data_IF_136083510651
#
_entry.id   IF_136083510651
#
_cell.length_a   1.000
_cell.length_b   1.000
_cell.length_c   1.000
_cell.angle_alpha   90.00
_cell.angle_beta   90.00
_cell.angle_gamma   90.00
#
_symmetry.space_group_name_H-M   'P 1'
#
loop_
_entity.id
_entity.type
_entity.pdbx_description
1 polymer ?
#
# COMPACT_ATOMS: atom_id res chain seq x y z
N UNK A 1 3.98 36.77 -26.64
CA UNK A 1 4.94 36.30 -27.21
C UNK A 1 4.54 34.87 -26.34
N UNK A 2 4.29 34.03 -27.11
CA UNK A 2 4.34 32.86 -26.65
C UNK A 2 5.22 32.19 -26.04
N UNK A 3 5.59 31.54 -24.90
CA UNK A 3 6.88 31.30 -24.02
C UNK A 3 7.47 29.66 -24.85
N UNK A 4 8.24 29.52 -25.42
CA UNK A 4 8.62 28.06 -25.87
C UNK A 4 8.14 27.20 -24.85
N UNK A 5 7.27 25.80 -24.95
CA UNK A 5 6.63 24.97 -23.91
C UNK A 5 8.47 24.40 -23.34
N UNK A 6 9.56 24.09 -24.01
CA UNK A 6 10.70 23.55 -23.86
C UNK A 6 11.48 24.39 -22.68
N UNK A 7 11.36 25.62 -22.44
CA UNK A 7 12.27 26.78 -21.46
C UNK A 7 11.61 26.39 -20.21
N UNK A 8 9.65 26.36 -19.92
CA UNK A 8 9.27 25.80 -18.74
C UNK A 8 9.59 24.29 -18.25
N UNK A 9 9.75 24.01 -19.13
CA UNK A 9 10.58 22.05 -19.10
C UNK A 9 11.33 22.23 -18.22
N UNK A 10 12.82 22.74 -18.55
CA UNK A 10 13.58 22.95 -18.62
C UNK A 10 14.01 23.66 -16.71
N UNK A 11 13.32 24.08 -16.75
CA UNK A 11 13.20 25.19 -15.22
C UNK A 11 12.57 24.33 -13.98
N UNK A 12 11.28 23.73 -14.45
CA UNK A 12 10.35 22.65 -13.75
C UNK A 12 11.49 21.48 -13.36
N UNK A 13 11.96 20.90 -14.17
CA UNK A 13 13.06 19.81 -14.25
C UNK A 13 14.18 20.24 -12.70
N UNK A 14 14.79 21.12 -13.18
CA UNK A 14 15.90 22.08 -12.26
C UNK A 14 15.28 21.73 -11.33
N UNK A 15 13.79 22.25 -10.87
CA UNK A 15 13.50 22.52 -9.43
C UNK A 15 12.58 21.45 -9.07
N UNK A 16 12.33 20.23 -9.82
CA UNK A 16 11.92 18.99 -9.15
C UNK A 16 13.23 18.58 -8.80
N UNK A 17 14.26 18.65 -9.01
CA UNK A 17 15.89 18.20 -8.84
C UNK A 17 16.21 18.39 -7.68
N UNK A 18 16.13 19.79 -7.55
CA UNK A 18 16.95 20.44 -6.51
C UNK A 18 16.22 20.54 -5.10
N UNK A 19 14.65 20.22 -5.16
CA UNK A 19 13.48 20.37 -4.39
C UNK A 19 13.19 21.96 -3.99
N UNK A 20 13.35 22.85 -5.13
CA UNK A 20 13.23 24.14 -4.83
C UNK A 20 11.81 24.89 -5.16
N UNK A 21 11.68 25.91 -4.61
CA UNK A 21 10.19 26.55 -5.05
C UNK A 21 10.28 26.89 -6.89
N UNK A 22 9.14 27.41 -7.40
CA UNK A 22 9.04 28.00 -8.35
C UNK A 22 7.82 29.03 -8.20
N UNK A 23 8.62 30.28 -9.14
CA UNK A 23 7.56 31.49 -8.74
C UNK A 23 7.14 31.57 -10.74
N UNK A 24 5.50 32.22 -11.12
CA UNK A 24 5.55 32.02 -12.19
C UNK A 24 4.07 32.97 -12.12
N UNK A 25 3.89 33.50 -13.17
CA UNK A 25 2.51 34.45 -13.38
C UNK A 25 1.49 33.47 -14.21
N UNK A 26 0.22 32.95 -14.13
CA UNK A 26 -0.60 32.16 -14.50
C UNK A 26 -1.98 32.77 -14.72
N UNK A 27 -2.01 32.94 -15.62
CA UNK A 27 -3.57 32.84 -16.12
C UNK A 27 -4.68 31.65 -16.38
N UNK A 28 -6.01 32.24 -15.72
CA UNK A 28 -6.80 30.96 -15.34
C UNK A 28 -7.39 30.37 -16.92
N UNK A 29 -8.51 29.61 -16.38
CA UNK A 29 -9.45 29.33 -17.69
C UNK A 29 -9.89 30.62 -17.93
N UNK A 30 -10.57 31.95 -16.55
CA UNK A 30 -11.90 32.58 -16.96
C UNK A 30 -10.94 33.95 -17.61
N UNK A 31 -9.52 33.58 -17.50
CA UNK A 31 -8.70 35.02 -18.09
C UNK A 31 -8.11 35.29 -16.94
N UNK A 32 -8.41 35.29 -15.52
CA UNK A 32 -7.78 35.85 -14.44
C UNK A 32 -6.45 35.63 -14.34
N UNK A 33 -5.82 36.35 -13.67
CA UNK A 33 -4.22 36.51 -13.31
C UNK A 33 -3.88 36.57 -12.48
N UNK A 34 -2.75 35.59 -11.63
CA UNK A 34 -2.52 35.67 -10.30
C UNK A 34 -0.92 34.81 -10.35
N UNK A 35 -0.30 35.58 -9.04
CA UNK A 35 1.29 35.17 -9.26
C UNK A 35 1.08 34.31 -8.10
N UNK A 36 2.17 33.14 -8.84
CA UNK A 36 1.96 31.93 -7.95
C UNK A 36 3.32 31.77 -7.44
N UNK A 37 3.83 30.86 -6.28
CA UNK A 37 4.55 30.02 -5.71
C UNK A 37 4.16 28.94 -5.80
N UNK A 38 4.74 27.65 -6.17
CA UNK A 38 4.44 26.97 -5.51
C UNK A 38 5.93 25.77 -5.38
N UNK A 39 5.34 24.74 -4.49
CA UNK A 39 6.01 23.70 -4.17
C UNK A 39 6.13 22.46 -5.04
N UNK A 40 6.79 22.19 -6.50
CA UNK A 40 6.36 21.31 -7.38
C UNK A 40 6.80 19.75 -7.04
N UNK A 41 5.53 18.87 -6.97
CA UNK A 41 5.57 17.51 -6.64
C UNK A 41 5.62 16.99 -7.82
N UNK A 42 4.91 17.06 -8.94
CA UNK A 42 5.02 15.94 -10.02
C UNK A 42 4.74 16.91 -11.47
N UNK A 43 5.55 16.74 -12.34
CA UNK A 43 5.28 17.03 -13.77
C UNK A 43 4.78 16.05 -14.56
N UNK A 44 3.75 16.44 -15.32
CA UNK A 44 3.06 14.95 -16.17
C UNK A 44 2.51 15.93 -17.39
N UNK A 45 2.56 14.40 -18.26
CA UNK A 45 1.42 14.77 -19.82
C UNK A 45 0.25 14.83 -19.50
N UNK A 46 -1.03 15.46 -20.14
CA UNK A 46 -2.11 15.13 -20.34
C UNK A 46 -2.71 14.94 -22.38
N UNK A 47 -3.05 14.37 -22.63
CA UNK A 47 -3.65 13.96 -23.92
C UNK A 47 -5.21 14.53 -23.73
N UNK A 48 -5.79 15.46 -24.40
CA UNK A 48 -7.19 15.93 -23.83
C UNK A 48 -8.14 15.26 -24.66
N UNK A 49 -8.96 15.17 -25.27
CA UNK A 49 -10.45 14.63 -26.23
C UNK A 49 -9.85 14.86 -27.72
N UNK A 50 -9.58 16.08 -27.69
CA UNK A 50 -9.24 16.09 -29.23
C UNK A 50 -7.84 15.86 -29.62
N UNK A 51 -7.11 14.64 -28.62
CA UNK A 51 -5.68 13.95 -28.99
C UNK A 51 -4.77 15.55 -28.94
N UNK A 52 -5.30 16.67 -28.31
CA UNK A 52 -4.14 18.17 -27.47
C UNK A 52 -3.08 17.49 -26.49
N UNK A 53 -2.04 17.72 -26.57
CA UNK A 53 -0.91 16.78 -25.56
C UNK A 53 -0.88 18.36 -25.05
N UNK A 54 -1.38 18.67 -23.74
CA UNK A 54 -0.81 19.33 -22.42
C UNK A 54 0.06 18.74 -21.69
N UNK A 55 1.80 19.69 -21.12
CA UNK A 55 2.01 19.70 -19.75
C UNK A 55 1.84 20.61 -18.77
N UNK A 56 1.49 19.34 -17.63
CA UNK A 56 1.36 20.55 -16.33
C UNK A 56 2.35 19.48 -15.39
N UNK A 57 1.58 20.55 -14.40
CA UNK A 57 2.63 20.19 -12.85
C UNK A 57 1.49 20.39 -11.88
N UNK A 58 1.84 19.57 -10.86
CA UNK A 58 1.24 19.12 -9.59
C UNK A 58 2.12 20.41 -8.59
N UNK A 59 1.79 21.12 -7.67
CA UNK A 59 2.55 21.60 -6.26
C UNK A 59 1.38 22.13 -5.65
N UNK A 60 2.11 21.98 -4.48
CA UNK A 60 1.74 22.65 -3.05
C UNK A 60 1.46 24.67 -3.59
N UNK A 61 0.53 25.28 -3.44
CA UNK A 61 0.36 26.59 -3.91
C UNK A 61 0.22 27.67 -2.66
N UNK A 62 1.23 28.32 -2.62
CA UNK A 62 1.12 28.97 -1.33
C UNK A 62 0.03 30.05 -1.22
N UNK A 63 -0.18 30.56 -2.30
CA UNK A 63 -1.27 31.21 -2.11
C UNK A 63 -2.70 30.53 -2.16
N UNK A 64 -3.12 30.03 -2.15
CA UNK A 64 -4.44 28.78 -1.88
C UNK A 64 -4.42 27.97 -0.71
N UNK A 65 -2.65 27.76 -0.10
CA UNK A 65 -2.52 27.04 1.08
C UNK A 65 -3.11 25.32 0.40
N UNK A 66 -3.48 24.87 -0.98
CA UNK A 66 -3.82 23.43 -1.04
C UNK A 66 -2.48 23.22 -2.57
N UNK A 67 -3.08 21.90 -2.81
CA UNK A 67 -2.51 21.11 -3.74
C UNK A 67 -3.28 21.79 -5.24
N UNK A 68 -2.35 21.68 -5.75
CA UNK A 68 -3.25 22.68 -7.52
C UNK A 68 -2.21 22.06 -8.79
N UNK A 69 -3.04 21.58 -9.59
CA UNK A 69 -2.73 21.19 -11.15
C UNK A 69 -2.47 22.71 -11.68
N UNK A 70 -1.47 23.29 -12.41
CA UNK A 70 -1.21 23.95 -13.66
C UNK A 70 -0.86 23.77 -15.06
N UNK A 71 -1.43 24.13 -15.47
CA UNK A 71 -1.12 24.19 -17.21
C UNK A 71 0.42 25.02 -17.41
N UNK A 72 0.99 24.53 -18.61
CA UNK A 72 2.31 25.19 -18.55
C UNK A 72 1.89 26.42 -19.86
N UNK A 73 0.96 25.60 -20.57
CA UNK A 73 0.70 26.76 -21.36
C UNK A 73 0.25 28.23 -21.19
N UNK A 74 -0.27 28.29 -19.77
CA UNK A 74 -1.25 29.15 -18.63
C UNK A 74 0.01 29.96 -17.98
N UNK A 75 1.00 29.60 -18.48
CA UNK A 75 2.55 30.44 -17.64
C UNK A 75 2.81 31.46 -18.38
N UNK A 76 3.38 32.24 -17.21
CA UNK A 76 4.48 33.07 -18.15
C UNK A 76 5.35 33.22 -16.27
N UNK A 77 6.69 34.26 -17.00
CA UNK A 77 7.56 34.88 -16.02
C UNK A 77 7.93 33.79 -15.11
N UNK A 78 7.63 32.25 -16.00
CA UNK A 78 8.50 31.75 -14.63
C UNK A 78 10.11 31.68 -14.40
N UNK A 79 10.50 31.83 -12.93
CA UNK A 79 11.79 31.23 -12.48
C UNK A 79 11.74 30.47 -10.98
N UNK A 80 13.00 29.98 -11.06
CA UNK A 80 13.66 29.37 -10.18
C UNK A 80 13.56 30.08 -8.20
N UNK A 81 13.24 29.95 -7.56
CA UNK A 81 12.85 30.42 -6.29
C UNK A 81 13.98 29.17 -5.60
N UNK A 82 15.55 30.20 -4.93
CA UNK A 82 16.46 29.10 -4.29
C UNK A 82 15.91 29.10 -2.91
N UNK A 83 14.65 28.74 -2.55
CA UNK A 83 14.07 28.26 -1.59
C UNK A 83 13.89 26.58 -1.72
N UNK A 84 14.39 25.99 -0.83
CA UNK A 84 13.95 24.50 -0.62
C UNK A 84 12.56 24.25 0.25
N UNK A 85 12.04 22.92 0.29
CA UNK A 85 10.92 22.52 0.70
C UNK A 85 10.93 21.01 1.37
N UNK A 86 10.20 20.56 2.03
CA UNK A 86 10.02 19.37 2.82
C UNK A 86 9.33 18.61 1.95
N UNK A 87 9.58 17.37 1.17
CA UNK A 87 8.76 16.88 0.14
C UNK A 87 7.27 15.73 1.32
N UNK A 88 6.53 16.31 0.77
CA UNK A 88 5.11 15.84 1.23
C UNK A 88 4.62 14.83 0.52
N UNK A 89 4.47 13.13 0.46
CA UNK A 89 3.36 12.38 -0.65
C UNK A 89 2.54 12.99 -0.83
N UNK A 90 1.87 12.66 -1.68
CA UNK A 90 0.76 13.22 -2.38
C UNK A 90 0.57 12.27 -3.70
N UNK A 91 -0.46 11.58 -3.12
CA UNK A 91 -1.36 10.45 -4.22
C UNK A 91 -2.21 11.27 -5.58
N UNK A 92 -1.05 11.74 -6.70
CA UNK A 92 -1.73 12.49 -7.54
C UNK A 92 -2.74 11.29 -8.74
N UNK A 93 -3.10 10.11 -8.33
CA UNK A 93 -4.30 9.68 -8.97
C UNK A 93 -5.78 9.91 -8.47
N UNK A 94 -5.30 10.30 -7.27
CA UNK A 94 -6.50 10.73 -5.95
C UNK A 94 -7.01 12.40 -5.86
N UNK A 95 -5.83 13.05 -6.35
CA UNK A 95 -5.62 14.62 -6.62
C UNK A 95 -6.16 14.93 -7.70
N UNK A 96 -5.87 14.20 -8.99
CA UNK A 96 -6.71 14.55 -10.07
C UNK A 96 -8.23 13.69 -10.64
N UNK A 97 -8.38 12.52 -9.77
CA UNK A 97 -9.62 12.18 -9.61
C UNK A 97 -10.62 13.16 -9.15
N UNK A 98 -10.45 13.99 -7.76
CA UNK A 98 -11.23 14.94 -7.33
C UNK A 98 -11.46 16.19 -7.68
N UNK A 99 -11.09 16.52 -9.17
CA UNK A 99 -11.70 16.78 -10.11
C UNK A 99 -12.28 16.84 -11.13
N UNK A 100 -12.59 15.39 -11.62
CA UNK A 100 -13.40 15.41 -12.68
C UNK A 100 -15.02 15.38 -12.13
N UNK A 101 -15.16 15.72 -10.40
CA UNK A 101 -16.79 16.11 -10.76
C UNK A 101 -17.06 17.79 -10.76
N UNK A 102 -17.43 17.93 -11.98
CA UNK A 102 -17.87 19.35 -12.54
C UNK A 102 -17.15 19.94 -13.44
N UNK A 103 -16.35 19.58 -14.38
CA UNK A 103 -15.33 20.24 -15.56
C UNK A 103 -14.54 19.33 -16.10
N UNK A 104 -14.48 18.93 -17.60
CA UNK A 104 -13.96 18.15 -18.62
C UNK A 104 -13.03 17.30 -18.02
N UNK A 105 -13.21 16.24 -17.18
CA UNK A 105 -11.83 15.81 -16.30
C UNK A 105 -10.96 14.70 -17.17
N UNK A 106 -9.54 15.02 -15.95
CA UNK A 106 -8.47 14.16 -16.50
C UNK A 106 -8.74 12.84 -16.92
N UNK A 107 -9.00 12.08 -18.01
CA UNK A 107 -9.06 10.96 -18.18
C UNK A 107 -7.83 10.15 -17.56
N UNK A 108 -7.71 9.61 -16.30
CA UNK A 108 -6.28 9.10 -15.92
C UNK A 108 -5.76 8.20 -17.05
N UNK A 109 -6.00 7.32 -17.82
CA UNK A 109 -5.47 6.66 -18.96
C UNK A 109 -4.76 7.26 -19.90
N UNK A 110 -5.05 8.90 -19.90
CA UNK A 110 -4.43 9.56 -20.74
C UNK A 110 -3.15 10.45 -20.22
N UNK A 111 -3.16 10.27 -18.69
CA UNK A 111 -1.94 10.86 -18.15
C UNK A 111 -0.30 10.10 -18.41
N UNK A 112 0.38 11.24 -18.55
CA UNK A 112 1.63 10.29 -18.45
C UNK A 112 2.40 10.75 -17.69
N UNK A 113 3.19 10.22 -16.51
CA UNK A 113 4.11 11.28 -15.88
C UNK A 113 5.43 11.51 -16.06
N UNK A 114 6.00 12.63 -16.32
CA UNK A 114 7.31 12.79 -16.80
C UNK A 114 8.24 12.89 -15.40
N UNK A 115 8.02 13.30 -14.58
CA UNK A 115 9.01 13.97 -13.16
C UNK A 115 8.43 13.52 -11.94
N UNK A 116 9.16 13.00 -10.40
CA UNK A 116 8.83 13.13 -9.18
C UNK A 116 9.73 14.35 -8.79
N UNK A 117 8.81 14.88 -7.85
CA UNK A 117 10.47 15.88 -7.32
C UNK A 117 11.75 14.81 -6.40
N UNK A 118 12.72 15.00 -6.33
CA UNK A 118 13.51 14.56 -5.58
C UNK A 118 13.39 13.82 -4.39
N UNK A 119 13.33 12.73 -3.89
CA UNK A 119 12.95 12.32 -2.73
C UNK A 119 11.50 12.21 -2.13
N UNK A 120 10.74 11.69 -3.56
CA UNK A 120 9.32 11.67 -3.33
C UNK A 120 9.75 9.78 -4.03
N UNK A 121 9.36 9.03 -3.79
CA UNK A 121 8.86 7.84 -3.92
C UNK A 121 7.71 8.14 -5.16
N UNK A 122 8.06 7.88 -6.64
CA UNK A 122 7.04 7.68 -7.76
C UNK A 122 5.85 6.89 -7.02
N UNK A 123 4.59 6.82 -7.73
CA UNK A 123 3.63 5.79 -7.78
C UNK A 123 4.74 4.73 -7.27
N UNK A 124 4.55 3.64 -6.49
CA UNK A 124 5.57 2.52 -6.42
C UNK A 124 5.00 1.88 -7.54
N UNK A 125 6.04 1.81 -8.45
CA UNK A 125 6.71 1.12 -9.87
C UNK A 125 5.26 0.61 -10.13
N UNK A 126 4.14 0.27 -11.19
CA UNK A 126 3.57 -1.01 -11.11
C UNK A 126 4.34 -1.79 -10.98
N UNK A 127 4.34 -2.83 -10.44
CA UNK A 127 5.35 -3.27 -9.97
C UNK A 127 6.11 -4.37 -11.56
N UNK A 128 7.26 -3.53 -11.53
CA UNK A 128 7.77 -4.46 -12.77
C UNK A 128 8.67 -5.82 -12.02
N UNK A 129 7.57 -6.43 -12.57
CA UNK A 129 7.56 -7.91 -12.67
C UNK A 129 9.28 -7.78 -13.28
N UNK A 130 9.92 -7.93 -12.27
CA UNK A 130 11.59 -7.91 -13.01
C UNK A 130 11.46 -9.87 -11.92
N UNK A 131 10.60 -10.36 -13.31
CA UNK A 131 10.60 -12.13 -12.69
C UNK A 131 8.93 -12.38 -12.23
N UNK A 132 8.25 -12.99 -13.22
CA UNK A 132 7.00 -13.54 -13.14
C UNK A 132 7.00 -14.25 -11.72
N UNK A 133 7.22 -13.60 -10.72
CA UNK A 133 7.13 -14.46 -9.06
C UNK A 133 5.54 -14.67 -8.86
N UNK A 134 5.29 -15.93 -9.36
CA UNK A 134 3.79 -16.46 -9.02
C UNK A 134 3.74 -17.19 -7.57
N UNK A 135 2.70 -16.88 -6.93
CA UNK A 135 2.55 -17.43 -5.49
C UNK A 135 1.59 -18.38 -5.68
N UNK A 136 1.68 -19.65 -4.82
CA UNK A 136 1.38 -20.82 -4.46
C UNK A 136 1.64 -21.72 -5.61
N UNK A 137 1.25 -23.54 -5.01
CA UNK A 137 1.56 -24.45 -5.33
C UNK A 137 0.51 -25.03 -6.73
N UNK A 138 1.08 -25.40 -7.41
CA UNK A 138 0.51 -26.16 -8.62
C UNK A 138 -0.62 -28.08 -8.04
N UNK A 139 -1.86 -27.99 -7.74
CA UNK A 139 -2.60 -28.83 -7.69
C UNK A 139 -4.10 -28.93 -8.08
N UNK A 140 -4.60 -30.27 -8.01
CA UNK A 140 -5.31 -31.16 -8.37
C UNK A 140 -6.57 -30.62 -9.15
N UNK A 141 -6.91 -30.99 -10.32
CA UNK A 141 -7.76 -30.64 -11.44
C UNK A 141 -9.22 -30.76 -10.84
N UNK A 142 -9.89 -30.38 -11.05
CA UNK A 142 -11.62 -30.00 -11.23
C UNK A 142 -12.44 -29.56 -10.32
N UNK A 143 -11.89 -28.29 -9.76
CA UNK A 143 -12.62 -27.11 -8.67
C UNK A 143 -13.75 -26.95 -9.39
N UNK A 144 -15.14 -27.30 -9.65
CA UNK A 144 -16.22 -26.57 -10.65
C UNK A 144 -16.05 -25.57 -9.42
N UNK A 145 -16.52 -24.66 -9.93
CA UNK A 145 -17.06 -23.42 -9.24
C UNK A 145 -18.58 -23.46 -9.11
N UNK A 146 -18.39 -23.77 -7.61
CA UNK A 146 -20.05 -22.88 -7.52
C UNK A 146 -20.82 -22.16 -7.91
N UNK A 147 -21.85 -21.93 -8.24
CA UNK A 147 -22.48 -21.24 -8.53
C UNK A 147 -22.42 -19.85 -7.40
N UNK A 148 -21.85 -18.70 -7.35
CA UNK A 148 -21.54 -17.63 -6.49
C UNK A 148 -22.89 -17.63 -5.85
N UNK A 149 -22.93 -17.47 -4.03
CA UNK A 149 -23.76 -17.78 -3.30
C UNK A 149 -24.46 -16.40 -3.83
N UNK A 150 -25.88 -16.19 -3.64
CA UNK A 150 -26.59 -15.31 -4.21
C UNK A 150 -26.53 -14.49 -2.64
N UNK A 151 -25.31 -13.92 -2.90
CA UNK A 151 -24.90 -12.49 -2.25
C UNK A 151 -25.62 -11.06 -2.18
N UNK A 152 -26.00 -10.23 -1.78
CA UNK A 152 -26.60 -8.99 -2.23
C UNK A 152 -25.79 -8.43 -2.97
N UNK A 153 -25.34 -8.91 -4.45
CA UNK A 153 -25.12 -7.81 -5.87
C UNK A 153 -25.59 -6.49 -5.86
N UNK A 154 -26.46 -5.77 -5.12
CA UNK A 154 -27.17 -4.99 -5.34
C UNK A 154 -26.02 -3.81 -4.00
N UNK A 155 -25.58 -4.41 -3.08
CA UNK A 155 -24.70 -4.12 -1.94
C UNK A 155 -23.50 -3.18 -2.64
N UNK A 156 -23.36 -1.69 -2.95
CA UNK A 156 -22.25 -1.27 -3.37
C UNK A 156 -22.58 0.36 -2.85
N UNK A 157 -21.20 0.54 -1.51
CA UNK A 157 -21.59 1.38 -1.35
C UNK A 157 -20.27 2.58 -1.45
N UNK A 158 -20.30 3.50 -1.80
CA UNK A 158 -18.85 4.53 -1.74
C UNK A 158 -18.34 4.77 -0.54
N UNK A 159 -17.02 4.11 -0.57
CA UNK A 159 -16.09 4.72 1.00
C UNK A 159 -15.72 5.55 0.89
N UNK A 160 -15.64 6.55 1.60
CA UNK A 160 -14.33 7.68 1.68
C UNK A 160 -14.40 8.21 3.75
N UNK A 161 -13.11 7.60 3.67
CA UNK A 161 -12.76 8.10 5.01
C UNK A 161 -11.33 8.90 4.98
N UNK A 162 -11.27 9.74 6.17
CA UNK A 162 -9.79 10.60 6.79
C UNK A 162 -8.90 9.31 6.52
N UNK A 163 -9.09 8.18 7.18
CA UNK A 163 -7.91 7.09 7.41
C UNK A 163 -8.09 6.52 6.12
N UNK A 164 -8.74 6.32 5.03
CA UNK A 164 -8.65 5.57 3.58
C UNK A 164 -7.59 6.34 2.87
N UNK A 165 -6.02 5.69 2.81
CA UNK A 165 -5.18 6.29 2.69
C UNK A 165 -5.14 5.89 0.60
N UNK A 166 -5.73 5.08 -0.03
CA UNK A 166 -6.46 4.97 -1.41
C UNK A 166 -7.90 6.07 -1.90
N UNK A 167 -7.90 6.44 -3.12
CA UNK A 167 -9.16 6.78 -3.55
C UNK A 167 -10.07 5.73 -2.93
N UNK A 168 -10.83 6.66 -2.75
CA UNK A 168 -12.52 6.09 -2.83
C UNK A 168 -12.89 5.29 -2.94
N UNK A 169 -13.18 4.12 -2.52
CA UNK A 169 -13.70 2.31 -3.16
C UNK A 169 -15.09 2.09 -2.51
N UNK A 170 -15.42 1.06 -3.68
CA UNK A 170 -16.65 0.70 -3.41
C UNK A 170 -16.40 -0.44 -2.15
N UNK A 171 -17.13 -0.36 -0.83
CA UNK A 171 -17.66 -1.06 -0.09
C UNK A 171 -18.67 -2.15 -0.55
N UNK A 172 -18.21 -3.49 -0.83
CA UNK A 172 -19.21 -4.30 -1.52
C UNK A 172 -19.99 -5.29 -0.40
N UNK A 173 -19.45 -5.18 0.44
CA UNK A 173 -20.51 -5.72 1.76
C UNK A 173 -20.87 -4.98 3.11
N UNK A 174 -21.86 -5.69 3.45
CA UNK A 174 -22.36 -4.91 4.98
C UNK A 174 -21.53 -5.45 6.13
N UNK A 175 -20.84 -6.56 5.81
CA UNK A 175 -19.44 -6.64 6.81
C UNK A 175 -17.84 -5.81 6.25
N UNK A 176 -17.88 -5.95 4.94
CA UNK A 176 -16.83 -4.35 4.93
C UNK A 176 -17.09 -3.36 5.52
N UNK A 177 -18.55 -2.66 5.35
CA UNK A 177 -18.96 -1.26 6.02
C UNK A 177 -18.56 -2.00 7.70
N UNK A 178 -18.86 -2.35 8.02
CA UNK A 178 -18.80 -2.78 9.75
C UNK A 178 -16.90 -2.63 10.14
N UNK A 179 -16.56 -3.14 9.22
CA UNK A 179 -14.94 -3.20 9.13
C UNK A 179 -13.94 -1.71 9.41
N UNK A 180 -14.36 -1.20 8.25
CA UNK A 180 -14.30 0.33 7.65
C UNK A 180 -14.00 0.98 8.52
N UNK A 181 -15.94 1.00 9.24
CA UNK A 181 -16.09 1.72 9.99
C UNK A 181 -15.30 1.59 11.52
N UNK A 182 -14.86 0.56 11.97
CA UNK A 182 -14.21 0.06 12.77
C UNK A 182 -12.86 0.70 12.92
N UNK A 183 -12.17 0.68 11.91
CA UNK A 183 -11.34 1.32 11.57
C UNK A 183 -10.77 2.36 11.85
N UNK A 184 -12.02 3.00 11.05
CA UNK A 184 -11.96 4.84 11.20
C UNK A 184 -11.75 4.83 12.74
N UNK A 185 -12.92 4.00 14.14
CA UNK A 185 -12.27 4.30 15.37
C UNK A 185 -11.43 3.97 16.01
N UNK A 186 -10.42 3.54 15.40
CA UNK A 186 -9.29 3.02 16.45
C UNK A 186 -8.31 3.86 16.30
N UNK A 187 -7.69 3.85 17.37
CA UNK A 187 -6.72 4.95 17.17
C UNK A 187 -5.46 4.70 17.19
N UNK A 188 -5.27 3.21 17.17
CA UNK A 188 -3.98 2.64 16.85
C UNK A 188 -3.75 2.65 15.13
N UNK A 189 -5.08 2.81 14.70
CA UNK A 189 -4.79 2.49 12.83
C UNK A 189 -4.65 4.23 12.54
N UNK A 190 -3.45 4.12 11.85
CA UNK A 190 -3.01 4.71 10.97
C UNK A 190 -3.79 5.42 9.60
N UNK A 191 -3.99 4.26 9.50
CA UNK A 191 -4.99 4.36 8.23
C UNK A 191 -5.04 3.11 7.10
N UNK A 192 -5.88 2.65 6.33
CA UNK A 192 -5.60 1.27 5.36
C UNK A 192 -6.36 2.11 3.88
N UNK A 193 -5.80 1.11 3.38
CA UNK A 193 -6.13 1.18 1.51
C UNK A 193 -6.83 -0.33 1.08
N UNK A 194 -8.32 0.28 0.43
CA UNK A 194 -9.52 -0.70 -0.18
C UNK A 194 -8.35 -1.02 -1.12
N UNK A 195 -8.84 -2.71 -1.57
CA UNK A 195 -8.45 -3.56 -3.08
C UNK A 195 -7.01 -2.74 -3.48
N UNK A 196 -5.80 -3.00 -2.23
CA UNK A 196 -4.56 -2.18 -2.30
C UNK A 196 -3.69 -2.85 -3.69
N UNK A 197 -3.80 -4.00 -3.65
CA UNK A 197 -2.85 -4.75 -4.80
C UNK A 197 -4.00 -5.79 -5.81
N UNK A 198 -2.84 -6.03 -6.45
CA UNK A 198 -3.44 -7.35 -7.00
C UNK A 198 -1.88 -8.21 -7.58
N UNK A 199 -2.43 -9.57 -7.22
CA UNK A 199 -1.61 -10.59 -6.41
C UNK A 199 -1.69 -11.91 -7.59
N UNK A 200 -0.83 -12.17 -8.56
CA UNK A 200 -0.74 -13.00 -8.84
C UNK A 200 -0.41 -14.45 -8.73
N UNK A 201 -1.58 -15.71 -8.44
CA UNK A 201 -1.73 -16.97 -8.57
C UNK A 201 -2.00 -17.94 -8.99
N UNK A 202 -1.57 -19.48 -8.84
CA UNK A 202 -1.97 -20.17 -9.25
C UNK A 202 -3.45 -20.72 -8.97
N UNK A 203 -4.08 -21.31 -9.58
CA UNK A 203 -5.44 -21.71 -8.94
C UNK A 203 -5.61 -23.32 -10.00
N UNK A 204 -4.90 -24.41 -9.46
CA UNK A 204 -4.49 -25.64 -10.37
C UNK A 204 -3.81 -25.22 -11.36
N UNK A 205 -4.03 -25.61 -12.68
CA UNK A 205 -2.81 -25.33 -13.94
C UNK A 205 -3.38 -23.89 -14.42
N UNK A 206 -4.34 -23.16 -13.38
CA UNK A 206 -3.92 -21.48 -14.73
C UNK A 206 -4.26 -20.68 -13.71
N UNK A 207 -3.45 -20.14 -14.16
CA UNK A 207 -2.80 -18.20 -13.94
C UNK A 207 -3.73 -17.52 -13.39
N UNK A 208 -4.14 -17.07 -12.33
CA UNK A 208 -5.38 -16.24 -11.87
C UNK A 208 -4.70 -14.75 -11.06
N UNK A 209 -5.62 -13.93 -11.29
CA UNK A 209 -5.13 -12.76 -10.35
C UNK A 209 -6.47 -12.79 -8.77
N UNK A 210 -6.03 -12.29 -7.68
CA UNK A 210 -6.51 -11.90 -6.51
C UNK A 210 -6.61 -10.47 -6.36
N UNK A 211 -7.50 -10.24 -5.79
CA UNK A 211 -6.95 -8.59 -5.30
C UNK A 211 -7.50 -9.09 -3.65
N UNK A 212 -6.79 -8.76 -2.52
CA UNK A 212 -6.99 -8.76 -1.40
C UNK A 212 -8.14 -7.27 -0.55
N UNK A 213 -9.05 -7.55 -0.09
CA UNK A 213 -10.05 -6.79 0.33
C UNK A 213 -9.76 -5.48 1.13
N UNK A 214 -8.36 -5.34 1.95
CA UNK A 214 -7.85 -4.55 2.57
C UNK A 214 -5.96 -4.59 2.95
N UNK A 215 -5.22 -3.71 3.56
CA UNK A 215 -4.34 -3.27 3.81
C UNK A 215 -4.37 -2.25 5.14
N UNK A 216 -4.31 -2.51 6.11
CA UNK A 216 -4.55 -2.03 7.35
C UNK A 216 -3.05 -1.33 7.68
N UNK A 217 -2.41 -0.28 8.16
CA UNK A 217 -1.09 0.22 8.36
C UNK A 217 -1.82 0.72 10.21
N UNK A 218 -1.04 0.58 11.38
CA UNK A 218 -1.09 1.30 12.24
C UNK A 218 0.29 2.00 12.54
N UNK A 219 -0.22 2.92 13.32
CA UNK A 219 0.59 3.66 14.07
C UNK A 219 2.08 2.99 14.29
N UNK A 220 2.14 2.03 15.22
CA UNK A 220 3.20 1.30 15.10
C UNK A 220 4.17 0.80 14.11
N UNK A 221 3.45 0.92 13.00
CA UNK A 221 4.97 0.39 12.15
C UNK A 221 4.59 -0.72 10.76
N UNK A 222 3.61 -1.52 11.64
CA UNK A 222 2.84 -3.06 11.46
C UNK A 222 2.36 -2.40 10.54
N UNK A 223 1.96 -3.61 9.54
CA UNK A 223 1.47 -3.35 8.22
C UNK A 223 0.36 -4.76 8.02
N UNK A 224 -1.03 -5.14 7.92
CA UNK A 224 -1.63 -6.69 7.98
C UNK A 224 -2.37 -6.32 6.28
N UNK A 225 -2.37 -7.09 5.70
CA UNK A 225 -3.12 -7.60 4.84
C UNK A 225 -4.32 -8.21 4.92
N UNK A 226 -5.65 -7.95 4.64
CA UNK A 226 -6.80 -8.66 5.64
C UNK A 226 -7.41 -9.15 4.17
N UNK A 227 -8.26 -10.23 4.10
CA UNK A 227 -9.41 -10.70 3.35
C UNK A 227 -10.66 -10.92 4.51
N UNK A 228 -11.70 -10.16 4.06
CA UNK A 228 -13.17 -10.11 4.30
C UNK A 228 -13.75 -11.49 3.73
N UNK A 229 -14.36 -12.33 4.79
CA UNK A 229 -15.17 -13.51 4.62
C UNK A 229 -16.21 -13.80 5.50
N UNK A 230 -16.81 -14.27 5.12
CA UNK A 230 -17.95 -15.12 6.01
C UNK A 230 -16.94 -16.62 6.95
N UNK A 231 -17.95 -17.00 8.04
CA UNK A 231 -16.72 -18.30 8.59
C UNK A 231 -17.01 -19.48 7.50
N UNK A 232 -18.81 -19.41 6.78
CA UNK A 232 -18.78 -20.53 5.68
C UNK A 232 -17.95 -20.50 4.75
N UNK A 233 -17.28 -19.49 4.61
CA UNK A 233 -16.38 -19.44 3.35
C UNK A 233 -14.87 -19.92 3.30
N UNK A 234 -14.55 -19.83 4.81
CA UNK A 234 -13.18 -19.61 4.87
C UNK A 234 -12.62 -21.10 4.33
N UNK A 235 -13.17 -22.10 4.42
CA UNK A 235 -12.74 -23.60 4.27
C UNK A 235 -13.13 -23.77 2.80
N UNK A 236 -13.51 -23.46 1.87
CA UNK A 236 -13.63 -23.31 0.33
C UNK A 236 -12.13 -23.41 0.14
N UNK A 237 -11.70 -24.66 -0.59
CA UNK A 237 -10.54 -25.07 -1.46
C UNK A 237 -9.98 -24.10 -1.94
N UNK A 238 -10.98 -23.13 -2.84
CA UNK A 238 -10.44 -21.91 -3.48
C UNK A 238 -10.00 -20.53 -2.64
N UNK A 239 -10.51 -20.48 -2.03
CA UNK A 239 -10.05 -19.54 -0.57
C UNK A 239 -8.67 -19.91 0.29
N UNK A 240 -8.71 -21.28 0.20
CA UNK A 240 -7.59 -21.76 0.25
C UNK A 240 -6.55 -21.39 -0.03
N UNK A 241 -6.57 -21.45 -1.46
CA UNK A 241 -5.38 -21.22 -2.83
C UNK A 241 -4.98 -19.78 -2.32
N UNK A 242 -6.45 -19.02 -2.72
CA UNK A 242 -5.96 -17.12 -1.92
C UNK A 242 -5.16 -17.11 -1.35
N UNK A 243 -5.48 -17.91 0.26
CA UNK A 243 -4.81 -17.11 1.51
C UNK A 243 -3.31 -18.03 1.80
N UNK A 244 -3.04 -18.87 0.95
CA UNK A 244 -1.65 -19.15 0.76
C UNK A 244 -1.05 -18.21 -0.56
N UNK A 245 -1.81 -17.69 -1.34
CA UNK A 245 -0.80 -17.11 -2.27
C UNK A 245 -0.42 -15.73 -1.79
N UNK A 246 -1.43 -14.88 -0.78
CA UNK A 246 -1.90 -13.82 -0.17
C UNK A 246 -0.28 -13.63 0.99
N UNK A 247 -0.94 -14.71 2.41
CA UNK A 247 0.45 -15.41 2.46
C UNK A 247 1.78 -15.37 2.30
N UNK A 248 2.03 -15.58 1.53
CA UNK A 248 3.47 -15.96 1.16
C UNK A 248 3.68 -14.55 0.48
N UNK A 249 2.86 -13.90 -0.02
CA UNK A 249 3.34 -12.34 -0.78
C UNK A 249 3.51 -11.64 0.43
N UNK A 250 2.88 -11.09 1.77
CA UNK A 250 2.65 -10.72 3.19
C UNK A 250 3.81 -10.34 4.03
N UNK A 251 4.38 -11.83 3.79
CA UNK A 251 5.35 -12.64 4.20
C UNK A 251 6.74 -11.80 3.94
N UNK A 252 6.97 -11.99 2.38
CA UNK A 252 8.09 -11.97 1.64
C UNK A 252 8.20 -9.72 1.56
N UNK A 253 6.80 -9.39 1.95
CA UNK A 253 6.82 -8.05 2.31
C UNK A 253 7.13 -7.36 3.95
N UNK A 254 7.18 -8.59 4.39
CA UNK A 254 7.26 -8.30 6.08
C UNK A 254 6.05 -7.47 6.32
N UNK A 255 4.79 -8.35 6.34
CA UNK A 255 3.53 -7.53 6.35
C UNK A 255 3.04 -9.16 6.82
N UNK A 256 1.84 -8.66 8.07
CA UNK A 256 1.04 -9.70 8.24
C UNK A 256 -0.19 -9.96 7.34
N UNK A 257 -1.05 -11.12 7.75
CA UNK A 257 -1.77 -11.32 6.85
C UNK A 257 -2.58 -12.02 7.60
N UNK A 258 -4.20 -11.76 7.37
CA UNK A 258 -5.26 -11.97 8.43
C UNK A 258 -6.35 -12.27 7.58
N UNK A 259 -7.28 -12.92 8.30
CA UNK A 259 -8.34 -13.19 7.48
C UNK A 259 -9.88 -12.81 8.39
N UNK A 260 -10.49 -11.36 8.47
CA UNK A 260 -11.33 -11.23 9.19
C UNK A 260 -12.95 -11.79 8.78
N UNK A 261 -13.77 -11.52 10.07
CA UNK A 261 -15.20 -12.16 10.03
C UNK A 261 -15.85 -11.74 10.59
N UNK A 262 -17.30 -11.50 10.64
CA UNK A 262 -18.18 -10.97 11.36
C UNK A 262 -18.23 -11.36 12.64
N UNK A 263 -17.53 -12.44 13.18
CA UNK A 263 -17.35 -12.78 14.66
C UNK A 263 -15.65 -12.44 14.88
N UNK A 264 -14.76 -12.16 14.23
CA UNK A 264 -13.20 -11.93 14.38
C UNK A 264 -12.92 -10.17 15.10
N UNK A 265 -14.33 -9.58 14.82
CA UNK A 265 -14.16 -8.24 14.38
C UNK A 265 -15.04 -7.53 15.37
N UNK A 266 -15.95 -7.71 16.15
CA UNK A 266 -17.02 -7.00 16.59
C UNK A 266 -16.48 -6.97 18.29
N UNK A 267 -15.84 -5.93 18.46
CA UNK A 267 -15.21 -5.51 19.49
C UNK A 267 -16.64 -5.77 21.02
N UNK A 268 -16.77 -6.32 21.51
CA UNK A 268 -16.43 -6.63 22.89
C UNK A 268 -14.82 -7.17 23.47
N UNK A 269 -14.30 -5.85 23.68
CA UNK A 269 -12.92 -6.03 24.39
C UNK A 269 -11.72 -6.33 22.80
N UNK A 270 -11.43 -4.57 22.97
CA UNK A 270 -9.78 -3.99 22.35
C UNK A 270 -9.10 -4.54 23.64
N UNK A 271 -9.12 -5.18 24.66
CA UNK A 271 -8.47 -5.33 26.06
C UNK A 271 -7.87 -6.00 25.91
N UNK A 272 -6.90 -7.39 25.10
CA UNK A 272 -6.20 -8.24 25.36
C UNK A 272 -5.53 -8.84 24.22
N UNK A 273 -5.22 -7.98 23.23
CA UNK A 273 -4.12 -8.48 21.93
C UNK A 273 -3.37 -7.63 21.58
N UNK A 274 -2.99 -7.10 23.15
CA UNK A 274 -1.36 -6.25 22.82
C UNK A 274 -0.83 -6.68 24.25
N UNK A 275 -1.01 -8.25 24.43
CA UNK A 275 0.12 -8.88 25.34
C UNK A 275 0.30 -9.98 24.66
N UNK A 276 0.78 -10.02 23.72
CA UNK A 276 1.47 -11.22 23.35
C UNK A 276 2.37 -11.22 22.16
N UNK A 277 3.70 -10.40 22.52
CA UNK A 277 4.81 -11.17 21.89
C UNK A 277 4.90 -12.81 22.31
N UNK A 278 4.59 -13.44 21.83
CA UNK A 278 5.02 -14.88 21.77
C UNK A 278 5.19 -15.45 20.18
N UNK A 279 6.29 -16.38 19.96
CA UNK A 279 6.34 -16.89 18.47
C UNK A 279 5.43 -18.30 18.54
N UNK A 280 5.39 -18.12 17.18
CA UNK A 280 4.63 -19.59 16.40
C UNK A 280 4.38 -20.69 16.99
N UNK A 281 3.31 -21.52 17.09
CA UNK A 281 2.61 -22.76 17.50
C UNK A 281 3.20 -23.88 17.13
N UNK A 282 3.27 -24.72 18.24
CA UNK A 282 3.01 -26.09 17.60
C UNK A 282 1.79 -26.55 17.92
N UNK A 283 1.25 -27.22 16.87
CA UNK A 283 0.02 -28.20 17.03
C UNK A 283 -0.52 -29.34 17.51
N UNK A 284 -1.56 -29.23 18.22
CA UNK A 284 -2.51 -30.43 18.06
C UNK A 284 -2.57 -31.22 18.30
N UNK A 285 -2.57 -32.49 19.34
CA UNK A 285 -3.36 -33.35 19.55
C UNK A 285 -3.51 -34.25 20.78
N UNK A 286 -4.06 -34.48 21.55
CA UNK A 286 -4.88 -35.39 22.88
C UNK A 286 -3.75 -36.40 23.33
N UNK A 287 -3.72 -36.73 24.19
CA UNK A 287 -3.57 -37.93 25.04
C UNK A 287 -2.87 -37.65 26.20
N UNK A 288 -3.48 -37.68 27.28
CA UNK A 288 -2.47 -37.85 28.96
C UNK A 288 -1.65 -38.67 29.15
N UNK A 289 -0.68 -38.23 29.89
CA UNK A 289 -0.08 -39.14 30.90
C UNK A 289 1.10 -38.38 31.33
N UNK A 290 1.05 -38.12 32.69
CA UNK A 290 2.21 -36.99 33.25
C UNK A 290 3.32 -37.72 33.61
N UNK A 291 5.16 -37.50 34.06
CA UNK A 291 6.02 -36.86 33.38
C UNK A 291 7.21 -37.36 33.37
N UNK A 292 8.00 -36.76 32.35
CA UNK A 292 9.37 -37.09 32.38
C UNK A 292 10.01 -36.23 31.80
N UNK A 293 10.75 -35.23 32.84
CA UNK A 293 11.59 -34.19 32.69
C UNK A 293 12.82 -34.06 32.00
N UNK A 294 13.02 -34.71 30.96
CA UNK A 294 14.66 -34.83 30.42
C UNK A 294 15.64 -33.77 29.77
N UNK A 295 16.38 -33.06 30.50
CA UNK A 295 16.82 -32.05 30.72
C UNK A 295 18.23 -32.16 29.89
N UNK A 296 18.38 -31.08 29.08
CA UNK A 296 19.76 -30.91 28.03
C UNK A 296 21.29 -30.71 28.81
N UNK A 297 21.00 -31.38 30.00
CA UNK A 297 22.57 -31.27 30.91
C UNK A 297 23.65 -31.70 29.64
N UNK A 298 23.60 -32.71 29.16
CA UNK A 298 24.42 -33.53 27.81
C UNK A 298 25.98 -32.73 27.06
N UNK A 299 25.39 -31.63 26.61
CA UNK A 299 25.95 -30.64 26.07
C UNK A 299 27.12 -29.75 26.93
N UNK A 300 26.44 -29.51 27.69
CA UNK A 300 27.31 -28.66 29.29
C UNK A 300 28.00 -29.83 29.80
N UNK A 301 27.92 -30.74 30.12
CA UNK A 301 29.16 -31.55 31.42
C UNK A 301 29.86 -32.25 30.24
N UNK A 302 30.27 -32.15 29.27
CA UNK A 302 30.79 -32.65 28.17
C UNK A 302 31.93 -31.85 27.78
N UNK A 303 31.56 -30.16 27.71
CA UNK A 303 32.71 -29.16 28.00
C UNK A 303 33.33 -28.92 28.84
N UNK A 304 32.69 -29.21 30.46
CA UNK A 304 33.24 -29.22 31.51
C UNK A 304 34.30 -29.88 31.71
N UNK A 305 33.82 -31.36 31.18
CA UNK A 305 35.21 -32.31 31.11
C UNK A 305 36.33 -32.27 30.32
N UNK A 306 35.77 -31.97 29.22
CA UNK A 306 36.79 -31.62 28.53
C UNK A 306 38.02 -30.27 28.74
N UNK A 307 37.15 -29.80 29.41
CA UNK A 307 38.39 -28.44 29.76
C UNK A 307 38.87 -28.86 30.87
N UNK A 308 38.30 -29.40 31.99
CA UNK A 308 38.97 -30.07 33.21
C UNK A 308 40.13 -30.93 32.69
N UNK A 309 39.63 -32.02 31.74
CA UNK A 309 40.68 -32.79 31.30
C UNK A 309 42.08 -31.93 30.75
N UNK A 310 42.09 -30.85 29.99
CA UNK A 310 42.87 -30.64 29.14
C UNK A 310 44.01 -29.59 29.93
N UNK A 311 43.12 -29.14 31.32
CA UNK A 311 44.22 -28.37 32.70
C UNK A 311 44.92 -29.67 33.42
N UNK A 312 44.28 -30.61 33.39
CA UNK A 312 45.44 -32.02 34.24
C UNK A 312 46.18 -32.53 33.69
N UNK A 313 45.71 -32.59 31.71
CA UNK A 313 46.93 -33.21 30.92
C UNK A 313 48.28 -31.90 31.03
N UNK A 314 47.87 -30.60 31.39
CA UNK A 314 48.89 -29.18 31.35
C UNK A 314 49.27 -29.50 32.72
N UNK A 315 48.59 -29.94 33.43
CA UNK A 315 49.15 -29.72 34.97
C UNK A 315 50.05 -31.03 35.11
N UNK A 316 49.77 -31.82 33.93
CA UNK A 316 50.90 -33.39 34.26
C UNK A 316 52.28 -32.84 33.66
N UNK A 317 52.30 -32.50 32.41
CA UNK A 317 53.03 -31.85 31.50
C UNK A 317 54.00 -31.11 32.07
N UNK A 318 53.97 -30.34 33.20
CA UNK A 318 54.88 -29.24 33.85
C UNK A 318 55.78 -30.19 35.26
#
# INVERSE_FOLDING_TARGET
MKGCPMVHEKLFDTALEKVCKVRFHYKDGEGEQTNRTIQPIVMFRYTNIDDKLFTYVIGFCELDSDYRTFRFDRMSQVTLVNETFSVKFVDIKSHLKRKEVGSPGFSLRRVKVKKYVKGMPGPPPTPTVIGEVTYGEPRPENIKKPPPPPGDYKYKKLWESPKLLNSPRLCRSPLEERILTALDDDDKVYGYEIEPLKIQYWAGNRRRFYIPDLLVRYKSGRKVIVEVKSEGDINEPLNQAKFKAIEQYANEKGHGFEVWTDRTMIPAAWGKAAASTEKPKGRTGQGETTPAQQNNWGCFAFIVAAVLFYLLIWYISR
#
